data_IF_941101977043
#
_entry.id   IF_941101977043
#
_cell.length_a   1.000
_cell.length_b   1.000
_cell.length_c   1.000
_cell.angle_alpha   90.00
_cell.angle_beta   90.00
_cell.angle_gamma   90.00
#
_symmetry.space_group_name_H-M   'P 1'
#
loop_
_entity.id
_entity.type
_entity.pdbx_description
1 polymer ?
#
# COMPACT_ATOMS: atom_id res chain seq x y z
N UNK A 1 4.76 6.51 15.15
CA UNK A 1 4.71 5.42 15.18
C UNK A 1 5.39 4.73 14.19
N UNK A 2 6.02 3.74 14.15
CA UNK A 2 6.64 2.63 12.98
C UNK A 2 5.72 2.43 12.38
N UNK A 3 5.84 2.68 10.76
CA UNK A 3 5.33 2.35 9.32
C UNK A 3 5.60 0.38 9.90
N UNK A 4 4.10 0.12 9.67
CA UNK A 4 4.15 -1.37 9.11
C UNK A 4 3.36 -1.68 7.90
N UNK A 5 3.36 -2.95 7.31
CA UNK A 5 3.58 -2.92 5.71
C UNK A 5 1.90 -4.04 5.67
N UNK A 6 1.46 -4.72 4.69
CA UNK A 6 1.00 -5.62 4.65
C UNK A 6 0.80 -5.64 2.92
N UNK A 7 0.94 -6.83 2.35
CA UNK A 7 0.84 -7.14 0.92
C UNK A 7 -0.71 -7.37 0.54
N UNK A 8 -0.76 -6.78 -0.82
CA UNK A 8 -1.93 -7.48 -1.02
C UNK A 8 -1.46 -8.95 -1.70
N UNK A 9 -2.76 -9.59 -2.34
CA UNK A 9 -2.46 -10.84 -2.81
C UNK A 9 -1.71 -10.71 -4.15
N UNK A 10 -1.93 -10.10 -5.02
CA UNK A 10 -0.80 -9.67 -6.01
C UNK A 10 0.10 -9.71 -5.84
N UNK A 11 0.88 -8.91 -4.74
CA UNK A 11 2.26 -8.14 -4.63
C UNK A 11 2.47 -9.33 -4.76
N UNK A 12 3.86 -9.16 -5.31
CA UNK A 12 5.08 -9.86 -5.50
C UNK A 12 5.95 -10.46 -4.58
N UNK A 13 5.70 -11.56 -4.06
CA UNK A 13 6.52 -12.10 -3.12
C UNK A 13 8.18 -11.91 -2.96
N UNK A 14 8.65 -11.88 -3.65
CA UNK A 14 10.11 -11.54 -3.82
C UNK A 14 9.92 -9.78 -3.09
N UNK A 15 9.06 -9.11 -3.08
CA UNK A 15 9.30 -7.78 -2.67
C UNK A 15 9.30 -7.74 -1.63
N UNK A 16 8.63 -8.52 -0.58
CA UNK A 16 8.17 -8.96 0.88
C UNK A 16 9.40 -9.29 1.40
N UNK A 17 10.16 -10.69 0.58
CA UNK A 17 11.25 -11.28 1.16
C UNK A 17 12.21 -10.09 1.16
N UNK A 18 12.67 -9.93 0.53
CA UNK A 18 13.78 -8.98 0.31
C UNK A 18 13.52 -7.39 0.82
N UNK A 19 12.44 -7.21 1.48
CA UNK A 19 12.44 -6.17 2.50
C UNK A 19 12.67 -6.75 3.57
N UNK A 20 12.61 -8.38 3.93
CA UNK A 20 12.62 -8.66 5.28
C UNK A 20 13.95 -8.97 5.38
N UNK A 21 14.58 -9.61 4.58
CA UNK A 21 16.20 -9.94 4.03
C UNK A 21 17.03 -8.86 4.84
N UNK A 22 16.84 -7.65 4.18
CA UNK A 22 17.68 -6.42 4.24
C UNK A 22 17.27 -5.73 5.86
N UNK A 23 16.14 -5.68 6.25
CA UNK A 23 15.90 -4.90 7.33
C UNK A 23 14.83 -5.84 7.83
N UNK A 24 15.11 -6.67 8.76
CA UNK A 24 14.42 -7.42 9.77
C UNK A 24 13.37 -7.01 10.68
N UNK A 25 13.58 -5.92 11.07
CA UNK A 25 13.12 -5.43 11.98
C UNK A 25 11.61 -4.99 11.14
N UNK A 26 11.58 -4.80 9.60
CA UNK A 26 10.47 -4.06 8.94
C UNK A 26 9.02 -5.31 9.43
N UNK A 27 8.02 -4.91 9.88
CA UNK A 27 7.02 -5.49 9.84
C UNK A 27 5.94 -5.83 8.72
N UNK A 28 6.40 -6.49 8.28
CA UNK A 28 5.64 -6.59 6.47
C UNK A 28 4.82 -7.82 6.57
N UNK A 29 3.31 -7.95 6.85
CA UNK A 29 2.72 -9.27 6.50
C UNK A 29 2.57 -9.54 5.27
N UNK A 30 2.43 -10.59 5.15
CA UNK A 30 2.53 -10.95 3.88
C UNK A 30 0.91 -11.62 3.54
N UNK A 31 0.82 -11.49 2.11
CA UNK A 31 -0.89 -11.87 2.01
C UNK A 31 -1.34 -12.95 2.70
N UNK A 32 -2.53 -13.55 3.12
CA UNK A 32 -3.14 -14.22 3.71
C UNK A 32 -3.26 -15.51 2.89
N UNK A 33 -3.47 -16.45 2.88
CA UNK A 33 -3.60 -18.00 2.59
C UNK A 33 -4.19 -17.66 0.97
N UNK A 34 -3.62 -18.44 0.11
CA UNK A 34 -3.88 -18.60 -1.26
C UNK A 34 -4.82 -19.58 -1.19
N UNK A 35 -6.10 -19.91 -0.15
CA UNK A 35 -7.10 -20.57 -0.47
C UNK A 35 -8.02 -19.50 -0.92
N UNK A 36 -7.80 -18.44 -0.66
CA UNK A 36 -8.82 -17.39 -0.56
C UNK A 36 -9.06 -16.39 -1.48
N UNK A 37 -9.13 -17.41 -3.18
CA UNK A 37 -8.79 -16.83 -3.87
C UNK A 37 -9.48 -15.05 -4.63
N UNK A 38 -10.98 -14.91 -4.00
CA UNK A 38 -10.87 -13.44 -4.37
C UNK A 38 -11.36 -13.25 -3.35
N UNK A 39 -10.83 -12.18 -2.93
CA UNK A 39 -10.82 -11.65 -1.20
C UNK A 39 -11.32 -10.21 -2.11
N UNK A 40 -12.70 -9.35 -1.90
CA UNK A 40 -13.20 -8.37 -2.08
C UNK A 40 -11.92 -7.33 -1.98
N UNK A 41 -11.47 -6.12 -2.72
CA UNK A 41 -10.90 -5.02 -2.46
C UNK A 41 -11.33 -4.34 -1.40
N UNK A 42 -12.40 -4.12 -1.18
CA UNK A 42 -13.36 -3.62 -0.19
C UNK A 42 -12.48 -4.13 1.16
N UNK A 43 -12.71 -6.09 1.80
CA UNK A 43 -12.45 -5.93 2.64
C UNK A 43 -10.40 -6.13 2.81
N UNK A 44 -9.74 -6.38 1.72
CA UNK A 44 -8.63 -6.21 1.93
C UNK A 44 -7.98 -4.89 2.19
N UNK A 45 -8.57 -3.76 2.01
CA UNK A 45 -8.52 -2.03 2.45
C UNK A 45 -8.85 -2.38 4.11
N UNK A 46 -10.32 -2.94 3.98
CA UNK A 46 -10.44 -2.75 5.89
C UNK A 46 -9.70 -3.38 6.42
N UNK A 47 -9.17 -4.44 6.16
CA UNK A 47 -8.44 -5.85 6.83
C UNK A 47 -7.15 -4.83 7.05
N UNK A 48 -6.55 -3.88 6.07
CA UNK A 48 -5.07 -3.49 6.22
C UNK A 48 -5.63 -2.12 7.38
N UNK A 49 -6.56 -1.48 7.42
CA UNK A 49 -6.78 -0.47 8.33
C UNK A 49 -6.91 -0.70 9.23
N UNK A 50 -7.83 -1.67 9.84
CA UNK A 50 -7.98 -1.95 11.35
C UNK A 50 -6.11 -2.59 11.76
N UNK A 51 -5.78 -3.16 10.59
CA UNK A 51 -4.41 -3.74 11.52
C UNK A 51 -3.35 -2.70 11.80
N UNK A 52 -3.90 -1.46 11.28
CA UNK A 52 -3.02 0.04 11.13
C UNK A 52 -1.98 -0.52 10.31
N UNK A 53 -1.84 -1.27 8.70
CA UNK A 53 -1.11 -1.01 8.21
C UNK A 53 -1.01 -0.61 6.69
N UNK A 54 0.05 -0.05 5.92
CA UNK A 54 -0.06 0.12 4.63
C UNK A 54 -0.26 -0.94 4.06
N UNK A 55 -1.16 -0.47 3.09
CA UNK A 55 -1.77 -1.66 2.01
C UNK A 55 -0.47 -1.85 0.76
N UNK A 56 0.13 -2.83 0.59
CA UNK A 56 1.37 -2.68 -0.85
C UNK A 56 0.61 -3.14 -1.90
N UNK A 57 0.38 -3.07 -3.11
CA UNK A 57 0.14 -3.99 -4.28
C UNK A 57 0.34 -3.16 -5.62
N UNK A 58 0.23 -4.08 -6.70
CA UNK A 58 0.14 -3.97 -8.04
C UNK A 58 -0.99 -3.58 -8.69
N UNK A 59 -1.95 -3.32 -7.72
CA UNK A 59 -3.28 -3.17 -8.95
C UNK A 59 -3.37 -1.45 -9.15
N UNK A 60 -3.07 -1.39 -10.20
CA UNK A 60 -3.12 0.04 -11.22
C UNK A 60 -4.59 -0.05 -11.43
N UNK A 61 -5.16 -0.71 -11.77
CA UNK A 61 -6.67 -0.88 -12.71
C UNK A 61 -8.11 -0.70 -12.02
N UNK A 62 -7.78 -1.39 -10.51
CA UNK A 62 -9.17 -1.23 -10.13
C UNK A 62 -9.17 -0.89 -8.28
N UNK A 63 -7.81 -0.65 -7.87
CA UNK A 63 -7.50 -0.38 -6.53
C UNK A 63 -7.75 1.24 -6.25
N UNK A 64 -7.13 1.93 -7.40
CA UNK A 64 -7.71 3.54 -7.52
C UNK A 64 -9.42 3.63 -7.02
N UNK A 65 -10.13 3.06 -7.55
CA UNK A 65 -11.37 3.63 -7.71
C UNK A 65 -12.06 2.76 -6.06
N UNK A 66 -10.98 1.70 -5.68
CA UNK A 66 -11.72 1.35 -4.61
C UNK A 66 -11.45 1.95 -3.35
N UNK A 67 -9.95 2.51 -3.50
CA UNK A 67 -9.65 3.20 -2.30
C UNK A 67 -10.44 4.97 -2.28
N UNK A 68 -11.11 5.26 -3.46
CA UNK A 68 -11.48 6.35 -3.52
C UNK A 68 -13.09 6.08 -2.70
N UNK A 69 -13.47 4.71 -2.73
CA UNK A 69 -14.92 4.23 -2.10
C UNK A 69 -14.67 4.47 -0.92
N UNK A 70 -13.60 3.29 -0.47
CA UNK A 70 -13.37 3.61 0.90
C UNK A 70 -13.02 4.28 1.74
N UNK A 71 -12.15 5.83 0.91
CA UNK A 71 -11.87 6.79 2.38
C UNK A 71 -13.39 7.89 2.34
N UNK A 72 -14.58 7.35 1.20
CA UNK A 72 -15.53 8.08 1.84
C UNK A 72 -16.26 7.98 3.06
N UNK A 73 -15.79 6.60 3.80
CA UNK A 73 -16.44 6.36 5.21
C UNK A 73 -15.13 5.65 6.22
N UNK A 74 -13.99 5.81 5.64
CA UNK A 74 -13.23 5.07 6.67
C UNK A 74 -11.93 5.83 6.46
N UNK A 75 -11.04 5.57 7.46
CA UNK A 75 -9.84 6.10 7.33
C UNK A 75 -8.62 4.58 7.37
N UNK A 76 -7.76 5.12 6.18
CA UNK A 76 -6.84 4.21 5.87
C UNK A 76 -5.71 4.73 6.46
N UNK A 77 -4.63 3.85 7.15
CA UNK A 77 -3.12 3.64 7.23
C UNK A 77 -2.10 4.11 5.78
N UNK A 78 -2.85 4.38 4.25
CA UNK A 78 -2.48 4.37 3.14
C UNK A 78 -2.52 3.01 2.58
N UNK A 79 -2.09 3.71 0.91
CA UNK A 79 -1.57 2.59 -0.13
C UNK A 79 -0.44 2.61 -0.62
N UNK A 80 -0.03 1.75 -1.42
CA UNK A 80 1.62 1.92 -2.16
C UNK A 80 0.82 1.19 -3.35
N UNK A 81 1.40 1.82 -4.37
CA UNK A 81 0.96 0.84 -5.53
C UNK A 81 2.53 1.15 -6.32
N UNK A 82 2.54 -0.45 -6.49
CA UNK A 82 3.99 -1.00 -7.40
C UNK A 82 3.93 -1.06 -8.76
N UNK A 83 4.60 -0.39 -9.79
CA UNK A 83 4.32 -1.33 -10.95
C UNK A 83 4.96 -2.25 -11.48
N UNK A 84 4.08 -3.21 -11.78
CA UNK A 84 4.39 -4.79 -11.77
C UNK A 84 6.03 -4.82 -12.99
N UNK A 85 6.61 -3.74 -13.40
CA UNK A 85 7.64 -4.08 -13.76
C UNK A 85 8.83 -3.24 -13.43
N UNK A 86 8.45 -2.74 -12.55
CA UNK A 86 9.62 -1.55 -11.58
C UNK A 86 10.34 -3.19 -11.43
N UNK A 87 11.84 -2.76 -11.29
CA UNK A 87 12.68 -3.57 -10.75
C UNK A 87 12.73 -3.77 -9.20
N UNK A 88 12.87 -5.06 -8.89
CA UNK A 88 12.78 -4.90 -7.28
C UNK A 88 13.41 -4.45 -6.24
N UNK A 89 14.65 -4.42 -6.84
CA UNK A 89 15.46 -3.59 -6.06
C UNK A 89 14.84 -2.38 -5.91
N UNK A 90 14.51 -1.65 -6.83
CA UNK A 90 13.57 -0.45 -6.63
C UNK A 90 12.31 -0.50 -5.55
N UNK A 91 11.70 -1.45 -5.89
CA UNK A 91 10.66 -1.60 -4.80
C UNK A 91 11.03 -1.34 -3.72
N UNK A 92 12.07 -2.57 -3.27
CA UNK A 92 12.49 -2.67 -1.98
C UNK A 92 13.32 -1.18 -1.43
N UNK A 93 14.02 -0.96 -2.39
CA UNK A 93 14.79 0.79 -1.68
C UNK A 93 13.45 1.22 -1.34
N UNK A 94 12.93 1.72 -2.13
CA UNK A 94 12.05 3.16 -1.47
C UNK A 94 11.30 2.71 -0.24
N UNK A 95 10.64 1.01 -0.04
CA UNK A 95 10.06 0.70 0.73
C UNK A 95 10.84 0.89 1.98
N UNK A 96 11.63 0.67 2.02
CA UNK A 96 12.59 0.74 3.20
C UNK A 96 13.19 1.87 3.60
N UNK A 97 12.95 2.95 2.41
CA UNK A 97 13.31 4.31 2.81
C UNK A 97 12.22 4.91 3.40
N UNK A 98 10.79 4.61 2.61
CA UNK A 98 9.83 4.87 3.58
C UNK A 98 9.62 4.85 5.17
N UNK A 99 9.96 3.32 4.81
CA UNK A 99 9.92 2.97 6.55
C UNK A 99 10.92 3.34 7.47
N UNK A 100 12.39 3.70 7.20
CA UNK A 100 13.38 4.24 8.16
C UNK A 100 12.86 5.86 8.38
N UNK A 101 12.71 6.88 7.40
CA UNK A 101 12.78 7.87 6.84
C UNK A 101 11.13 9.14 7.59
N UNK A 102 10.06 7.92 7.40
CA UNK A 102 8.96 8.55 7.22
C UNK A 102 8.10 7.85 8.46
N UNK A 103 7.08 8.76 9.53
CA UNK A 103 6.14 8.33 10.20
C UNK A 103 4.66 7.60 9.61
N UNK A 104 3.83 7.38 10.23
CA UNK A 104 3.01 6.49 10.12
C UNK A 104 2.12 7.43 8.83
N UNK A 105 1.74 8.59 9.85
CA UNK A 105 0.65 9.37 9.78
C UNK A 105 1.22 10.56 8.40
N UNK A 106 2.42 10.65 7.94
CA UNK A 106 2.53 11.04 6.51
C UNK A 106 1.69 10.37 5.27
N UNK A 107 1.11 8.77 5.64
CA UNK A 107 0.59 8.66 4.54
C UNK A 107 -0.82 8.28 4.32
N UNK A 108 -1.06 8.46 5.56
CA UNK A 108 -2.53 8.27 5.86
C UNK A 108 -3.75 8.82 4.85
N UNK A 109 -4.54 8.20 4.21
CA UNK A 109 -5.54 8.69 3.39
C UNK A 109 -5.06 9.23 1.56
N UNK A 110 -3.83 8.09 1.97
CA UNK A 110 -3.12 9.00 0.49
C UNK A 110 -2.87 7.25 -0.06
N UNK A 111 -3.36 7.51 -1.49
CA UNK A 111 -2.39 6.84 -2.23
C UNK A 111 -1.51 6.89 -2.97
N UNK A 112 -0.43 6.61 -3.00
CA UNK A 112 0.92 6.72 -3.61
C UNK A 112 1.44 5.41 -4.27
N UNK A 113 2.32 6.30 -5.14
CA UNK A 113 3.21 5.70 -6.45
C UNK A 113 4.52 5.24 -5.72
N UNK A 114 4.92 4.01 -6.15
CA UNK A 114 6.28 3.80 -5.44
C UNK A 114 6.71 4.08 -7.53
N UNK A 115 8.13 4.60 -7.60
CA UNK A 115 9.19 4.58 -6.42
C UNK A 115 8.77 6.13 -5.87
N UNK A 116 8.34 6.79 -6.84
CA UNK A 116 8.41 8.60 -6.59
C UNK A 116 7.25 8.97 -5.15
N UNK A 117 6.77 8.07 -4.81
CA UNK A 117 5.72 8.80 -3.67
C UNK A 117 4.50 9.67 -3.75
N UNK A 118 4.31 9.49 -4.98
CA UNK A 118 3.58 10.61 -5.53
C UNK A 118 2.30 10.46 -5.58
N UNK A 119 1.36 11.13 -4.63
CA UNK A 119 -0.33 10.70 -4.02
C UNK A 119 -0.79 11.21 -5.09
N UNK A 120 -1.91 10.12 -5.65
CA UNK A 120 -2.84 10.18 -6.62
C UNK A 120 -4.09 10.57 -5.88
N UNK A 121 -4.62 11.98 -6.74
CA UNK A 121 -6.20 12.31 -6.56
C UNK A 121 -6.75 11.56 -7.08
N UNK A 122 -7.51 10.53 -6.16
CA UNK A 122 -9.08 9.78 -7.45
C UNK A 122 -10.16 10.17 -7.32
N UNK A 123 -10.85 10.38 -8.19
CA UNK A 123 -12.06 11.08 -8.42
C UNK A 123 -12.21 11.83 -7.59
N UNK A 124 -11.69 12.90 -7.66
CA UNK A 124 -11.63 13.98 -6.98
C UNK A 124 -12.74 15.07 -7.93
N UNK A 125 -13.25 15.34 -7.36
CA UNK A 125 -13.82 16.20 -8.25
C UNK A 125 -13.66 17.50 -7.90
N UNK A 126 -13.13 17.44 -7.89
CA UNK A 126 -12.61 18.80 -8.11
C UNK A 126 -13.06 19.67 -7.10
N UNK A 127 -13.26 20.01 -6.35
CA UNK A 127 -13.51 20.04 -6.07
C UNK A 127 -12.39 21.53 -5.89
N UNK A 128 -12.22 21.75 -6.44
CA UNK A 128 -11.38 22.75 -6.50
C UNK A 128 -11.60 23.90 -6.16
N UNK A 129 -11.99 24.43 -5.51
CA UNK A 129 -11.35 25.68 -5.13
C UNK A 129 -11.71 26.48 -6.24
N UNK A 130 -12.17 26.91 -6.34
CA UNK A 130 -12.24 27.80 -7.16
C UNK A 130 -11.21 28.30 -7.28
#
# INVERSE_FOLDING_TARGET
MRIRFKADNDLNKAIVRAVIRREPTVDFRSAQSARLDHVPDQKVLMDSAQAGRILVSHDFQTMPEHFREFTLEHHTPGVFLIPQDLPIGLAVDTLILVWAATGGNEWENRLCLIPSLVSIVVGTKARIPG
#
